data_IF_802285837014
#
_entry.id   IF_802285837014
#
_cell.length_a   1.000
_cell.length_b   1.000
_cell.length_c   1.000
_cell.angle_alpha   90.00
_cell.angle_beta   90.00
_cell.angle_gamma   90.00
#
_symmetry.space_group_name_H-M   'P 1'
#
loop_
_entity.id
_entity.type
_entity.pdbx_description
1 polymer ?
#
# COMPACT_ATOMS: atom_id res chain seq x y z
N UNK A 1 24.02 24.56 5.05
CA UNK A 1 23.34 24.68 5.19
C UNK A 1 22.75 24.34 5.22
N UNK A 2 22.39 24.08 5.78
CA UNK A 2 21.14 24.27 6.19
C UNK A 2 20.59 23.26 6.59
N UNK A 3 21.17 22.57 6.75
CA UNK A 3 20.70 21.92 6.99
C UNK A 3 19.87 21.83 8.38
N UNK A 4 20.18 21.44 8.96
CA UNK A 4 19.52 21.60 10.42
C UNK A 4 18.87 22.79 11.28
N UNK A 5 19.51 23.63 10.27
CA UNK A 5 18.67 24.75 10.60
C UNK A 5 17.43 24.68 11.18
N UNK A 6 16.62 23.98 10.58
CA UNK A 6 15.13 23.67 10.70
C UNK A 6 14.85 22.99 12.10
N UNK A 7 15.86 22.76 12.38
CA UNK A 7 15.51 22.71 14.32
C UNK A 7 15.39 20.87 14.81
N UNK A 8 15.04 19.89 13.10
CA UNK A 8 14.80 18.97 13.06
C UNK A 8 15.54 17.89 13.28
N UNK A 9 15.36 16.72 14.23
CA UNK A 9 15.72 15.95 14.75
C UNK A 9 17.28 15.22 13.87
N UNK A 10 17.56 14.66 13.92
CA UNK A 10 18.71 13.93 13.34
C UNK A 10 17.64 12.77 12.64
N UNK A 11 17.45 12.20 12.93
CA UNK A 11 15.96 11.02 13.04
C UNK A 11 14.83 11.60 11.70
N UNK A 12 14.83 12.52 12.24
CA UNK A 12 13.63 13.45 11.46
C UNK A 12 13.82 13.56 9.77
N UNK A 13 15.59 14.23 10.14
CA UNK A 13 16.18 14.58 8.51
C UNK A 13 16.39 13.18 8.05
N UNK A 14 16.75 12.23 7.97
CA UNK A 14 17.21 10.82 7.59
C UNK A 14 15.60 10.38 6.57
N UNK A 15 14.67 10.47 7.82
CA UNK A 15 13.15 10.11 7.34
C UNK A 15 12.91 11.24 6.18
N UNK A 16 13.22 12.42 6.18
CA UNK A 16 12.19 13.04 4.77
C UNK A 16 13.37 12.84 4.01
N UNK A 17 14.98 12.53 4.58
CA UNK A 17 15.54 12.15 3.11
C UNK A 17 15.32 10.81 2.25
N UNK A 18 14.68 10.03 2.99
CA UNK A 18 14.35 8.55 2.82
C UNK A 18 12.82 9.00 1.72
N UNK A 19 12.61 9.61 2.49
CA UNK A 19 10.72 10.10 1.42
C UNK A 19 11.35 11.00 0.25
N UNK A 20 12.14 11.48 0.11
CA UNK A 20 12.64 12.43 -0.98
C UNK A 20 13.39 11.72 -1.87
N UNK A 21 14.17 10.48 -1.09
CA UNK A 21 14.80 9.77 -2.59
C UNK A 21 13.68 8.45 -3.10
N UNK A 22 12.93 7.77 -2.18
CA UNK A 22 11.54 7.40 -2.65
C UNK A 22 10.85 8.30 -3.85
N UNK A 23 10.29 9.51 -3.71
CA UNK A 23 9.27 9.91 -4.53
C UNK A 23 10.15 10.31 -5.66
N UNK A 24 11.81 10.70 -5.53
CA UNK A 24 12.66 10.99 -6.87
C UNK A 24 12.51 9.39 -7.55
N UNK A 25 12.86 8.38 -7.20
CA UNK A 25 12.37 6.82 -8.17
C UNK A 25 11.77 7.02 -8.56
N UNK A 26 10.24 7.04 -8.00
CA UNK A 26 9.05 6.72 -8.39
C UNK A 26 8.81 7.96 -9.90
N UNK A 27 9.08 8.93 -9.03
CA UNK A 27 9.06 9.78 -10.52
C UNK A 27 10.43 9.39 -11.90
N UNK A 28 11.39 9.14 -11.70
CA UNK A 28 12.33 8.76 -12.73
C UNK A 28 11.45 7.52 -13.30
N UNK A 29 11.25 6.48 -12.42
CA UNK A 29 10.46 5.16 -13.07
C UNK A 29 9.02 5.57 -13.99
N UNK A 30 9.05 6.84 -13.45
CA UNK A 30 7.29 7.11 -14.54
C UNK A 30 8.07 7.42 -16.05
N UNK A 31 9.55 8.31 -15.93
CA UNK A 31 9.57 8.60 -16.59
C UNK A 31 10.42 7.65 -17.82
N UNK A 32 10.55 6.11 -17.17
CA UNK A 32 11.06 5.57 -17.93
C UNK A 32 12.79 5.68 -17.46
N UNK A 33 13.41 6.08 -16.52
CA UNK A 33 15.09 6.17 -16.51
C UNK A 33 14.94 5.05 -15.45
N UNK A 34 14.48 4.44 -14.96
CA UNK A 34 14.84 3.39 -13.82
C UNK A 34 13.68 2.10 -14.60
N UNK A 35 14.82 0.63 -14.27
CA UNK A 35 13.84 -0.50 -15.27
C UNK A 35 12.63 -1.07 -14.01
N UNK A 36 12.62 -0.71 -12.90
CA UNK A 36 11.26 -1.00 -12.21
C UNK A 36 10.17 -0.85 -13.08
N UNK A 37 9.42 -2.13 -13.31
CA UNK A 37 8.34 -1.99 -13.81
C UNK A 37 7.25 -1.54 -13.37
N UNK A 38 6.37 -1.10 -14.08
CA UNK A 38 5.26 -0.84 -13.79
C UNK A 38 3.98 -2.01 -13.65
N UNK A 39 4.26 -2.71 -14.15
CA UNK A 39 3.50 -3.85 -14.40
C UNK A 39 3.89 -4.82 -13.44
N UNK A 40 4.03 -4.73 -12.18
CA UNK A 40 4.73 -5.02 -10.90
C UNK A 40 3.48 -4.97 -10.32
N UNK A 41 2.48 -3.78 -10.56
CA UNK A 41 1.30 -3.59 -9.44
C UNK A 41 0.42 -4.42 -10.83
N UNK A 42 0.23 -5.82 -10.77
CA UNK A 42 -0.84 -6.62 -11.70
C UNK A 42 -2.14 -6.25 -11.35
N UNK A 43 -3.04 -6.82 -12.47
CA UNK A 43 -4.49 -6.55 -12.05
C UNK A 43 -4.99 -7.44 -10.91
N UNK A 44 -6.00 -6.93 -10.59
CA UNK A 44 -6.35 -7.74 -9.09
C UNK A 44 -7.82 -8.23 -9.32
N UNK A 45 -8.03 -9.23 -10.22
CA UNK A 45 -9.39 -9.74 -10.53
C UNK A 45 -10.27 -10.45 -9.69
N UNK A 46 -11.57 -10.70 -9.49
CA UNK A 46 -12.58 -10.59 -8.32
C UNK A 46 -11.55 -12.31 -7.40
N UNK A 47 -11.55 -13.01 -7.95
CA UNK A 47 -11.61 -13.91 -7.66
C UNK A 47 -9.60 -14.31 -6.72
N UNK A 48 -9.03 -13.40 -7.31
CA UNK A 48 -7.64 -12.90 -6.76
C UNK A 48 -8.17 -12.34 -5.40
N UNK A 49 -8.40 -11.29 -5.22
CA UNK A 49 -9.20 -10.64 -4.22
C UNK A 49 -10.06 -11.89 -2.98
N UNK A 50 -10.83 -12.25 -3.79
CA UNK A 50 -11.22 -13.75 -2.58
C UNK A 50 -10.30 -13.88 -2.41
N UNK A 51 -8.95 -14.78 -3.22
CA UNK A 51 -8.59 -15.58 -2.88
C UNK A 51 -7.64 -15.02 -1.33
N UNK A 52 -7.31 -13.74 -1.72
CA UNK A 52 -6.45 -12.93 -0.44
C UNK A 52 -7.08 -12.97 0.71
N UNK A 53 -8.30 -11.87 0.43
CA UNK A 53 -8.87 -12.12 1.62
C UNK A 53 -9.48 -13.01 2.69
N UNK A 54 -9.35 -14.38 1.58
CA UNK A 54 -9.78 -16.02 2.59
C UNK A 54 -8.52 -15.59 3.37
N UNK A 55 -7.32 -16.10 3.00
CA UNK A 55 -6.00 -16.18 3.79
C UNK A 55 -5.97 -15.42 5.39
N UNK A 56 -6.36 -14.18 5.02
CA UNK A 56 -6.56 -13.18 6.37
C UNK A 56 -7.46 -13.44 6.77
N UNK A 57 -8.93 -13.15 6.44
CA UNK A 57 -10.22 -12.73 7.28
C UNK A 57 -11.29 -13.61 6.75
N UNK A 58 -12.30 -14.25 7.23
CA UNK A 58 -13.46 -15.32 7.20
C UNK A 58 -14.56 -14.45 6.29
N UNK A 59 -14.53 -13.26 6.58
CA UNK A 59 -15.72 -12.38 5.85
C UNK A 59 -15.02 -10.64 5.13
N UNK A 60 -15.94 -10.24 4.64
CA UNK A 60 -15.62 -9.02 4.26
C UNK A 60 -15.79 -7.92 5.60
N UNK A 61 -16.61 -8.29 6.49
CA UNK A 61 -16.58 -7.16 7.60
C UNK A 61 -15.38 -7.69 8.32
N UNK A 62 -14.86 -8.57 8.59
CA UNK A 62 -13.64 -9.21 9.46
C UNK A 62 -12.48 -8.63 8.72
N UNK A 63 -12.53 -8.44 7.14
CA UNK A 63 -11.20 -7.55 7.18
C UNK A 63 -11.37 -6.29 6.73
N UNK A 64 -12.53 -5.64 6.82
CA UNK A 64 -12.79 -4.10 7.07
C UNK A 64 -12.40 -3.96 8.74
N UNK A 65 -12.46 -4.63 9.88
CA UNK A 65 -12.24 -4.52 10.99
C UNK A 65 -10.59 -4.22 11.06
N UNK A 66 -10.18 -5.53 10.69
CA UNK A 66 -8.67 -6.00 10.36
C UNK A 66 -7.63 -4.37 9.27
N UNK A 67 -8.51 -4.20 8.43
CA UNK A 67 -7.43 -3.27 7.13
C UNK A 67 -8.07 -1.83 7.14
N UNK A 68 -9.12 -2.09 7.86
CA UNK A 68 -9.77 -0.40 7.14
C UNK A 68 -10.24 -0.45 5.90
N UNK A 69 -10.32 -1.84 5.03
CA UNK A 69 -11.09 -1.01 3.84
C UNK A 69 -12.24 -1.58 3.98
N UNK A 70 -13.29 -0.55 3.55
CA UNK A 70 -14.76 -0.86 3.83
C UNK A 70 -15.40 -1.90 3.05
N UNK A 71 -16.43 -2.62 4.02
CA UNK A 71 -16.39 -3.79 3.49
C UNK A 71 -17.35 -4.14 2.35
N UNK A 72 -17.99 -2.61 1.87
CA UNK A 72 -18.96 -2.68 0.42
C UNK A 72 -17.84 -2.40 -0.38
N UNK A 73 -16.44 -1.76 0.37
CA UNK A 73 -15.54 -1.77 -1.16
C UNK A 73 -15.29 -2.99 -1.65
N UNK A 74 -14.50 -4.00 -0.50
CA UNK A 74 -14.49 -5.17 -0.96
C UNK A 74 -15.33 -6.04 -1.45
N UNK A 75 -16.75 -6.62 -0.93
CA UNK A 75 -17.18 -6.86 -1.82
C UNK A 75 -17.63 -6.33 -3.53
N UNK A 76 -17.54 -5.21 -3.40
CA UNK A 76 -17.12 -4.70 -5.24
C UNK A 76 -16.23 -5.38 -5.98
N UNK A 77 -15.27 -4.95 -5.29
CA UNK A 77 -13.90 -5.91 -5.76
C UNK A 77 -14.21 -7.24 -6.20
N UNK A 78 -14.88 -7.76 -5.21
CA UNK A 78 -14.96 -9.38 -5.20
C UNK A 78 -16.21 -9.97 -6.27
N UNK A 79 -17.05 -8.75 -6.43
CA UNK A 79 -17.56 -9.16 -7.80
C UNK A 79 -17.54 -8.29 -8.78
N UNK A 80 -15.90 -8.49 -9.18
CA UNK A 80 -15.83 -7.72 -10.50
C UNK A 80 -15.53 -6.63 -10.90
N UNK A 81 -15.48 -5.83 -9.67
CA UNK A 81 -15.47 -4.21 -9.85
C UNK A 81 -14.13 -4.19 -9.86
N UNK A 82 -13.74 -2.62 -10.72
CA UNK A 82 -12.17 -3.05 -11.05
C UNK A 82 -11.46 -2.53 -9.97
N UNK A 83 -10.38 -2.83 -9.43
CA UNK A 83 -9.42 -2.27 -8.16
C UNK A 83 -8.53 -1.40 -8.31
N UNK A 84 -8.65 -0.24 -8.17
CA UNK A 84 -7.52 0.71 -8.36
C UNK A 84 -6.75 0.26 -7.93
N UNK A 85 -5.24 1.12 -8.35
CA UNK A 85 -4.14 1.06 -8.25
C UNK A 85 -3.68 1.33 -6.68
N UNK A 86 -4.48 2.33 -6.25
CA UNK A 86 -3.82 2.11 -4.58
C UNK A 86 -4.85 1.08 -3.96
N UNK A 87 -5.79 0.17 -4.64
CA UNK A 87 -6.50 -1.29 -3.36
C UNK A 87 -5.54 -2.36 -4.18
N UNK A 88 -5.04 -2.05 -5.29
CA UNK A 88 -3.78 -3.25 -6.11
C UNK A 88 -2.64 -3.82 -5.02
N UNK A 89 -1.89 -2.29 -4.42
CA UNK A 89 -1.44 -2.16 -4.10
C UNK A 89 -1.50 -3.03 -2.53
N UNK A 90 -2.61 -2.17 -1.94
CA UNK A 90 -2.72 -2.57 -0.56
C UNK A 90 -3.20 -4.03 -0.16
N UNK A 91 -4.00 -4.56 -1.28
CA UNK A 91 -4.17 -5.97 -1.74
C UNK A 91 -2.99 -6.50 -1.30
N UNK A 92 -1.79 -6.38 -2.14
CA UNK A 92 -0.88 -6.86 -1.95
C UNK A 92 0.58 -6.91 -1.32
N UNK A 93 0.44 -6.02 -0.27
CA UNK A 93 0.94 -5.67 1.23
C UNK A 93 0.27 -6.93 2.16
N UNK A 94 -1.14 -6.75 2.00
CA UNK A 94 -2.06 -7.72 2.83
C UNK A 94 -1.65 -9.14 3.05
N UNK A 95 -1.15 -9.73 1.60
CA UNK A 95 -1.38 -11.04 1.17
C UNK A 95 0.17 -11.05 1.98
N UNK A 96 1.16 -9.99 1.64
CA UNK A 96 2.45 -10.66 1.88
C UNK A 96 3.05 -10.07 3.32
N UNK A 97 2.56 -9.24 3.49
CA UNK A 97 2.79 -8.76 5.58
C UNK A 97 1.16 -7.92 5.75
N UNK A 98 0.27 -9.00 6.03
CA UNK A 98 -1.36 -8.24 6.64
C UNK A 98 -0.37 -7.59 8.21
N UNK A 99 0.65 -8.23 8.79
CA UNK A 99 0.71 -7.66 10.19
C UNK A 99 1.07 -6.04 10.16
N UNK A 100 1.85 -5.71 8.85
CA UNK A 100 2.42 -4.26 8.88
C UNK A 100 0.82 -3.50 8.90
N UNK A 101 -0.04 -3.65 7.88
CA UNK A 101 -0.61 -2.79 7.49
C UNK A 101 -1.54 -2.35 9.07
N UNK A 102 -1.53 -3.92 9.58
CA UNK A 102 -2.62 -3.46 11.21
C UNK A 102 -1.62 -2.86 12.08
N UNK A 103 -0.45 -2.88 11.93
CA UNK A 103 0.65 -2.23 12.98
C UNK A 103 0.27 -0.70 12.47
N UNK A 104 0.12 -0.05 11.21
CA UNK A 104 0.66 1.05 10.79
C UNK A 104 -1.14 1.43 11.49
N UNK A 105 -1.90 0.74 11.39
CA UNK A 105 -3.87 1.48 12.05
C UNK A 105 -3.78 1.34 13.12
N UNK A 106 -3.02 0.76 13.75
CA UNK A 106 -3.43 0.82 15.22
C UNK A 106 -2.27 1.72 15.77
N UNK A 107 -1.32 2.28 15.15
CA UNK A 107 -0.16 3.24 15.90
C UNK A 107 -0.82 4.56 15.52
N UNK A 108 -2.37 5.53 14.93
CA UNK A 108 -2.76 6.42 15.01
C UNK A 108 -3.12 6.66 16.15
#
# INVERSE_FOLDING_TARGET
MAKAKFGVSKKDTDFGRDLIAAAREALAHRQGKIALPTRMIEDMPAARVKEIRRKVAKSPKEFERRFGVPARTLEGWEQNKKVDVAGRVLLKVIEKDPEAVERALASQ
#
